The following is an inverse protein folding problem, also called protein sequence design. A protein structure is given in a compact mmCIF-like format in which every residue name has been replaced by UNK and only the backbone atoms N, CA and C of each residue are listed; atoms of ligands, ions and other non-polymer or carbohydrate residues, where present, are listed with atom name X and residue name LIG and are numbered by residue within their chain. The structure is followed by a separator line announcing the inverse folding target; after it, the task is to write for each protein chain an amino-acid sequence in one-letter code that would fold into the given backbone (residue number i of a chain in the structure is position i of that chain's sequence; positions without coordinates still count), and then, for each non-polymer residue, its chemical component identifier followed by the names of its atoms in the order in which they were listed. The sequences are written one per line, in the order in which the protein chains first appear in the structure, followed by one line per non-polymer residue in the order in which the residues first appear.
data_IF_928334693883
#
_entry.id   IF_928334693883
#
_cell.length_a   1.000
_cell.length_b   1.000
_cell.length_c   1.000
_cell.angle_alpha   90.00
_cell.angle_beta   90.00
_cell.angle_gamma   90.00
#
_symmetry.space_group_name_H-M   'P 1'
#
loop_
_entity.id
_entity.type
_entity.pdbx_description
1 polymer ?
#
# COMPACT_ATOMS: atom_id res chain seq x y z
N UNK A 1 40.23 9.68 4.40
CA UNK A 1 38.92 8.98 4.76
C UNK A 1 38.93 7.99 3.19
N UNK A 2 38.62 7.28 3.28
CA UNK A 2 37.65 6.54 2.13
C UNK A 2 36.36 6.22 1.89
N UNK A 3 35.68 7.35 1.00
CA UNK A 3 34.59 7.20 0.88
C UNK A 3 34.10 6.20 0.02
N UNK A 4 33.20 5.09 0.66
CA UNK A 4 32.51 3.56 0.28
C UNK A 4 30.92 4.26 -0.12
N UNK A 5 30.69 4.48 -0.87
CA UNK A 5 29.65 4.38 -1.58
C UNK A 5 28.86 3.60 -1.26
N UNK A 6 27.55 3.25 -0.11
CA UNK A 6 27.09 2.19 -0.55
C UNK A 6 25.97 2.16 -1.41
N UNK A 7 25.58 1.51 -2.71
CA UNK A 7 24.36 1.54 -3.73
C UNK A 7 23.06 1.28 -2.87
N UNK A 8 21.88 1.76 -3.12
CA UNK A 8 20.87 2.06 -2.12
C UNK A 8 20.05 0.21 -2.89
N UNK A 9 19.26 -0.12 -2.22
CA UNK A 9 18.49 -1.40 -1.69
C UNK A 9 17.79 -1.33 -3.21
N UNK A 10 16.84 -0.55 -3.97
CA UNK A 10 16.94 -0.69 -5.47
C UNK A 10 17.55 -1.21 -6.71
N UNK A 11 19.03 -0.85 -6.47
CA UNK A 11 20.22 -1.37 -7.43
C UNK A 11 20.60 -2.47 -6.76
N UNK A 12 20.14 -3.27 -6.02
CA UNK A 12 20.42 -4.70 -5.40
C UNK A 12 19.15 -5.45 -5.07
N UNK A 13 18.71 -5.45 -6.01
CA UNK A 13 17.36 -6.48 -5.93
C UNK A 13 17.48 -7.82 -5.64
N UNK A 14 18.18 -8.32 -5.98
CA UNK A 14 19.19 -9.90 -6.32
C UNK A 14 19.31 -10.12 -4.50
N UNK A 15 19.43 -9.39 -3.49
CA UNK A 15 19.90 -9.24 -2.04
C UNK A 15 18.48 -8.94 -1.37
N UNK A 16 17.63 -8.50 -1.48
CA UNK A 16 16.01 -8.30 -1.31
C UNK A 16 15.68 -9.76 -0.41
N UNK A 17 15.63 -10.63 -1.28
CA UNK A 17 15.26 -12.80 -0.80
C UNK A 17 15.95 -12.76 0.16
N UNK A 18 17.25 -12.45 0.06
CA UNK A 18 18.51 -13.21 1.58
C UNK A 18 18.57 -12.23 2.69
N UNK A 19 18.17 -10.83 2.66
CA UNK A 19 17.99 -9.36 3.69
C UNK A 19 16.54 -10.07 4.08
N UNK A 20 15.34 -10.40 3.71
CA UNK A 20 14.01 -10.94 3.86
C UNK A 20 14.37 -12.16 5.28
N UNK A 21 15.12 -12.93 4.39
CA UNK A 21 15.28 -14.22 5.02
C UNK A 21 15.79 -14.40 6.61
N UNK A 22 16.95 -13.20 6.22
CA UNK A 22 17.55 -12.74 7.69
C UNK A 22 17.29 -12.33 8.85
N UNK A 23 16.79 -11.29 8.14
CA UNK A 23 15.36 -10.86 9.35
C UNK A 23 14.12 -11.46 9.77
N UNK A 24 13.62 -12.41 8.83
CA UNK A 24 12.38 -13.38 8.90
C UNK A 24 13.16 -13.93 10.70
N UNK A 25 14.22 -14.81 10.33
CA UNK A 25 14.95 -15.94 11.13
C UNK A 25 15.52 -15.01 12.19
N UNK A 26 15.93 -14.08 11.96
CA UNK A 26 16.37 -13.46 13.56
C UNK A 26 15.26 -12.75 14.33
N UNK A 27 14.62 -12.00 13.57
CA UNK A 27 13.22 -11.28 14.48
C UNK A 27 12.31 -12.51 15.35
N UNK A 28 11.97 -13.52 13.90
CA UNK A 28 11.30 -14.54 14.84
C UNK A 28 11.43 -14.84 16.35
N UNK A 29 13.10 -15.07 16.39
CA UNK A 29 13.98 -15.91 17.02
C UNK A 29 13.68 -14.25 18.55
N UNK A 30 13.93 -13.47 17.67
CA UNK A 30 13.92 -12.06 19.21
C UNK A 30 12.39 -12.28 19.81
N UNK A 31 11.44 -12.18 18.61
CA UNK A 31 10.22 -11.71 19.04
C UNK A 31 9.21 -12.70 19.78
N UNK A 32 10.11 -14.28 19.80
CA UNK A 32 9.31 -15.35 19.83
C UNK A 32 8.06 -15.99 18.97
N UNK A 33 8.13 -15.73 17.93
CA UNK A 33 7.03 -15.91 16.84
C UNK A 33 7.61 -17.03 15.86
N UNK A 34 6.81 -17.94 15.16
CA UNK A 34 7.39 -18.88 14.18
C UNK A 34 6.62 -18.86 12.95
N UNK A 35 7.28 -18.03 12.18
CA UNK A 35 7.18 -17.77 10.63
C UNK A 35 7.86 -18.80 10.14
N UNK A 36 6.95 -19.28 9.01
CA UNK A 36 7.97 -19.56 8.21
C UNK A 36 8.01 -19.06 6.77
N UNK A 37 7.96 -18.47 6.43
CA UNK A 37 8.11 -17.65 5.17
C UNK A 37 6.92 -16.06 4.79
N UNK A 38 7.55 -15.60 3.91
CA UNK A 38 6.61 -15.02 3.00
C UNK A 38 6.07 -15.71 1.84
N UNK A 39 4.56 -15.77 2.17
CA UNK A 39 3.96 -16.75 0.30
C UNK A 39 3.78 -15.83 -0.44
N UNK A 40 3.88 -16.53 -1.84
CA UNK A 40 4.48 -15.89 -3.22
C UNK A 40 4.09 -14.62 -3.51
N UNK A 41 2.78 -13.98 -2.88
CA UNK A 41 2.05 -12.72 -3.63
C UNK A 41 3.18 -11.53 -2.55
N UNK A 42 3.39 -11.84 -1.25
CA UNK A 42 4.09 -10.56 -0.35
C UNK A 42 5.17 -10.64 -0.64
N UNK A 43 6.28 -11.63 -0.88
CA UNK A 43 7.85 -11.69 -1.93
C UNK A 43 7.26 -11.34 -2.78
N UNK A 44 6.70 -11.52 -3.77
CA UNK A 44 6.97 -10.72 -5.06
C UNK A 44 5.99 -9.25 -4.46
N UNK A 45 5.84 -8.64 -4.09
CA UNK A 45 4.96 -7.06 -3.38
C UNK A 45 6.37 -6.62 -2.68
N UNK A 46 7.54 -7.46 -1.91
CA UNK A 46 8.53 -7.10 -1.95
C UNK A 46 9.79 -7.00 -2.95
N UNK A 47 9.67 -7.64 -3.77
CA UNK A 47 10.83 -7.04 -5.14
C UNK A 47 10.28 -6.45 -6.35
N UNK A 48 8.96 -5.82 -5.89
CA UNK A 48 8.67 -4.94 -7.15
C UNK A 48 8.85 -3.37 -6.08
N UNK A 49 8.41 -3.28 -4.88
CA UNK A 49 8.99 -2.16 -4.41
C UNK A 49 10.12 -1.64 -4.47
N UNK A 50 10.36 -0.05 -4.18
CA UNK A 50 11.19 0.45 -4.06
C UNK A 50 12.28 0.76 -3.14
N UNK A 51 12.06 0.67 -1.99
CA UNK A 51 13.20 1.11 -0.95
C UNK A 51 13.60 1.99 -0.69
N UNK A 52 12.59 3.22 -0.84
CA UNK A 52 13.24 4.60 -0.43
C UNK A 52 13.98 5.02 0.95
N UNK A 53 13.40 3.58 1.53
CA UNK A 53 13.99 3.58 3.16
C UNK A 53 15.52 2.74 3.24
N UNK A 54 16.23 1.79 2.16
CA UNK A 54 16.76 0.84 2.35
C UNK A 54 16.99 -0.35 2.70
N UNK A 55 17.40 -0.63 3.38
CA UNK A 55 17.61 -2.23 3.97
C UNK A 55 17.24 -1.57 5.17
N UNK A 56 17.14 -0.26 6.36
CA UNK A 56 16.16 0.22 7.49
C UNK A 56 14.57 -0.41 7.02
N UNK A 57 14.35 0.27 6.13
CA UNK A 57 12.91 -0.10 5.71
C UNK A 57 12.45 -0.99 5.93
N UNK A 58 13.46 -1.90 4.92
CA UNK A 58 12.83 -3.58 4.90
C UNK A 58 13.06 -3.94 6.15
N UNK A 59 13.92 -4.12 6.78
CA UNK A 59 13.88 -4.74 8.93
C UNK A 59 12.44 -4.29 9.37
N UNK A 60 12.21 -2.61 9.05
CA UNK A 60 11.13 -2.52 10.01
C UNK A 60 9.72 -3.21 9.52
N UNK A 61 9.31 -3.57 8.14
CA UNK A 61 8.39 -3.85 7.03
C UNK A 61 8.18 -5.26 7.71
N UNK A 62 9.34 -6.23 7.39
CA UNK A 62 9.26 -7.92 8.07
C UNK A 62 8.99 -7.90 9.61
N UNK A 63 9.96 -6.88 10.38
CA UNK A 63 9.32 -6.90 12.06
C UNK A 63 7.96 -6.66 12.13
N UNK A 64 7.10 -5.61 11.43
CA UNK A 64 5.68 -5.37 11.54
C UNK A 64 4.85 -6.44 10.98
N UNK A 65 5.25 -7.19 9.69
CA UNK A 65 4.52 -8.37 9.21
C UNK A 65 4.55 -9.49 10.22
N UNK A 66 5.52 -9.62 11.11
CA UNK A 66 5.40 -10.60 11.73
C UNK A 66 4.73 -10.83 12.80
N UNK A 67 4.51 -9.17 13.61
CA UNK A 67 3.68 -8.92 14.67
C UNK A 67 2.61 -8.82 14.78
N UNK A 68 2.19 -8.65 13.05
CA UNK A 68 0.63 -8.24 12.35
C UNK A 68 0.02 -9.99 11.91
N UNK A 69 0.88 -11.22 11.60
CA UNK A 69 0.63 -12.08 10.78
C UNK A 69 0.26 -13.02 12.40
N UNK A 70 -0.96 -13.52 11.93
CA UNK A 70 -1.34 -14.54 12.64
C UNK A 70 -1.43 -16.18 12.39
N UNK A 71 -0.70 -15.97 10.91
CA UNK A 71 -0.48 -17.82 10.53
C UNK A 71 1.08 -17.94 10.42
N UNK A 72 1.52 -19.36 9.80
CA UNK A 72 2.81 -19.48 10.09
C UNK A 72 3.54 -18.74 8.47
N UNK A 73 2.55 -18.13 7.84
CA UNK A 73 3.12 -17.79 6.68
C UNK A 73 2.66 -16.09 6.63
N UNK A 74 3.60 -15.36 6.47
CA UNK A 74 3.46 -13.57 6.17
C UNK A 74 2.52 -13.61 4.84
N UNK A 75 1.28 -13.06 5.11
CA UNK A 75 0.63 -12.63 3.77
C UNK A 75 0.36 -11.38 3.16
N UNK A 76 0.33 -11.16 2.07
CA UNK A 76 0.62 -9.77 1.15
C UNK A 76 -0.63 -8.33 2.42
N UNK A 77 -1.46 -8.85 2.70
CA UNK A 77 -1.95 -8.31 3.72
C UNK A 77 -1.79 -8.15 5.07
N UNK A 78 -0.59 -9.27 5.26
CA UNK A 78 0.46 -8.17 7.27
C UNK A 78 1.06 -7.22 6.43
N UNK A 79 1.08 -7.05 5.07
CA UNK A 79 1.95 -5.87 4.99
C UNK A 79 1.82 -4.64 4.79
N UNK A 80 2.18 -3.40 4.51
CA UNK A 80 2.01 -2.18 4.33
C UNK A 80 1.30 -1.50 3.56
N UNK A 81 0.32 -0.46 3.50
CA UNK A 81 -0.53 -0.84 2.00
C UNK A 81 0.58 -0.23 0.83
N UNK A 82 1.68 0.34 1.18
CA UNK A 82 2.52 0.79 0.53
C UNK A 82 3.32 -0.56 -0.51
N UNK A 83 3.42 -1.43 -0.05
CA UNK A 83 3.98 -2.16 -0.67
C UNK A 83 3.33 -3.43 -0.92
N UNK A 84 2.24 -3.73 -0.32
CA UNK A 84 1.23 -4.87 -0.89
C UNK A 84 0.45 -5.16 -1.69
N UNK A 85 1.02 -4.19 -3.02
CA UNK A 85 0.42 -4.04 -4.27
C UNK A 85 -1.48 -3.72 -3.80
N UNK A 86 -1.61 -3.23 -2.87
CA UNK A 86 -2.83 -2.66 -2.46
C UNK A 86 -2.64 -0.68 -2.25
N UNK A 87 -2.47 -0.51 -3.80
CA UNK A 87 -2.77 0.38 -4.61
C UNK A 87 -3.94 1.04 -4.28
N UNK A 88 -4.02 2.02 -3.02
CA UNK A 88 -4.81 3.17 -3.13
C UNK A 88 -4.28 3.35 -4.33
N UNK A 89 -4.32 3.05 -5.82
CA UNK A 89 -4.95 4.14 -6.04
C UNK A 89 -5.83 4.98 -5.66
N UNK A 90 -5.54 5.66 -5.53
CA UNK A 90 -5.76 7.32 -6.21
C UNK A 90 -5.48 7.10 -7.25
N UNK A 91 -6.41 7.13 -8.31
CA UNK A 91 -5.58 7.25 -9.32
C UNK A 91 -5.29 8.74 -9.43
N UNK A 92 -4.37 9.29 -10.36
CA UNK A 92 -4.02 10.74 -10.39
C UNK A 92 -3.10 11.11 -9.48
N UNK A 93 -2.59 10.78 -8.57
CA UNK A 93 -1.20 11.31 -7.81
C UNK A 93 0.21 11.32 -8.63
N UNK A 94 0.23 10.89 -9.83
CA UNK A 94 0.89 11.17 -10.83
C UNK A 94 0.79 12.37 -11.60
N UNK A 95 0.19 13.17 -11.38
CA UNK A 95 -0.32 14.46 -11.67
C UNK A 95 0.21 15.60 -10.81
N UNK A 96 1.36 16.07 -10.92
CA UNK A 96 1.97 17.00 -10.00
C UNK A 96 1.29 18.24 -10.81
N UNK A 97 -0.01 18.73 -10.38
CA UNK A 97 -0.87 19.94 -10.85
C UNK A 97 -0.48 20.73 -9.93
N UNK A 98 -0.19 22.14 -10.71
CA UNK A 98 0.17 23.60 -9.62
C UNK A 98 -0.99 23.64 -9.18
N UNK A 99 -2.25 23.22 -9.04
CA UNK A 99 -3.12 23.75 -8.95
C UNK A 99 -3.87 22.35 -8.04
N UNK A 100 -3.86 23.12 -6.41
CA UNK A 100 -4.97 21.97 -5.10
C UNK A 100 -6.11 21.61 -5.96
N UNK A 101 -6.74 22.47 -6.39
CA UNK A 101 -8.13 21.95 -6.52
C UNK A 101 -8.64 21.18 -7.70
N UNK A 102 -7.49 21.08 -8.87
CA UNK A 102 -7.69 20.50 -9.92
C UNK A 102 -7.31 18.63 -9.26
N UNK A 103 -6.36 18.81 -8.31
CA UNK A 103 -5.87 17.61 -7.77
C UNK A 103 -6.91 17.17 -6.70
N UNK A 104 -7.42 17.98 -5.97
CA UNK A 104 -8.68 17.76 -4.67
C UNK A 104 -10.23 17.12 -6.04
N UNK A 105 -9.90 17.58 -6.60
CA UNK A 105 -11.30 16.90 -8.11
C UNK A 105 -11.07 15.35 -8.62
N UNK A 106 -9.35 15.60 -9.28
CA UNK A 106 -9.48 14.14 -9.37
C UNK A 106 -9.49 12.92 -8.52
N UNK A 107 -9.08 13.46 -7.13
CA UNK A 107 -9.44 12.61 -6.33
C UNK A 107 -10.54 12.35 -5.96
N UNK A 108 -11.50 13.11 -5.73
CA UNK A 108 -13.08 12.99 -4.99
C UNK A 108 -13.46 12.16 -5.94
N UNK A 109 -13.44 12.35 -7.62
CA UNK A 109 -14.09 11.73 -8.78
C UNK A 109 -13.76 10.40 -8.43
N UNK A 110 -12.31 9.74 -7.90
CA UNK A 110 -11.85 8.37 -8.43
C UNK A 110 -12.32 7.46 -6.72
N UNK A 111 -12.39 8.19 -5.67
CA UNK A 111 -12.85 7.65 -4.24
C UNK A 111 -14.53 7.98 -4.80
N UNK A 112 -14.97 8.82 -4.96
CA UNK A 112 -16.15 8.47 -5.01
C UNK A 112 -16.50 6.96 -6.01
N UNK A 113 -15.89 6.92 -7.51
CA UNK A 113 -16.12 5.79 -8.49
C UNK A 113 -16.03 4.70 -7.47
N UNK A 114 -14.49 4.38 -6.72
CA UNK A 114 -14.11 3.10 -6.17
C UNK A 114 -15.57 3.07 -4.92
N UNK A 115 -15.91 3.62 -4.04
CA UNK A 115 -16.59 3.35 -3.44
C UNK A 115 -18.31 3.00 -4.02
N UNK A 116 -18.69 3.56 -4.88
CA UNK A 116 -20.20 2.95 -5.35
C UNK A 116 -19.33 1.67 -6.04
N UNK A 117 -18.30 1.44 -6.78
CA UNK A 117 -17.92 0.01 -7.04
C UNK A 117 -17.77 -1.28 -5.81
N UNK A 118 -17.39 -0.70 -4.83
CA UNK A 118 -17.38 -1.60 -4.04
C UNK A 118 -18.83 -1.93 -3.03
N UNK A 119 -19.63 -0.99 -3.67
CA UNK A 119 -20.81 -1.27 -2.80
C UNK A 119 -21.68 -2.04 -3.90
N UNK A 120 -21.31 -2.38 -5.19
CA UNK A 120 -22.09 -3.37 -6.36
C UNK A 120 -22.80 -2.39 -7.08
N UNK A 121 -22.74 -0.74 -7.02
CA UNK A 121 -23.23 0.37 -7.68
C UNK A 121 -24.49 0.77 -6.67
N UNK A 122 -24.52 0.49 -5.62
CA UNK A 122 -25.81 1.03 -4.79
C UNK A 122 -25.09 2.26 -4.42
N UNK A 123 -25.40 3.48 -4.61
CA UNK A 123 -25.29 5.02 -4.71
C UNK A 123 -25.67 5.05 -3.33
N UNK A 124 -26.63 5.08 -2.55
CA UNK A 124 -26.96 5.54 -1.12
C UNK A 124 -26.18 4.62 -0.20
N UNK A 125 -26.06 2.74 -0.16
CA UNK A 125 -24.90 2.16 0.47
C UNK A 125 -23.42 3.17 0.57
N UNK A 126 -23.35 3.50 -0.99
CA UNK A 126 -21.78 4.19 -1.14
C UNK A 126 -22.07 5.41 0.07
N UNK A 127 -23.05 6.42 -0.26
CA UNK A 127 -22.90 7.90 0.60
C UNK A 127 -23.00 7.26 2.34
N UNK A 128 -23.60 6.11 2.94
CA UNK A 128 -23.86 5.83 4.17
C UNK A 128 -22.62 5.23 4.59
N UNK A 129 -21.62 4.91 3.70
CA UNK A 129 -20.30 4.37 4.25
C UNK A 129 -19.23 5.37 3.80
N UNK A 130 -19.45 6.33 3.33
CA UNK A 130 -18.99 7.75 2.85
C UNK A 130 -19.22 8.52 4.23
N UNK A 131 -20.21 8.22 4.99
CA UNK A 131 -20.70 9.11 6.08
C UNK A 131 -21.33 10.92 5.96
N UNK A 132 -21.98 10.10 4.39
CA UNK A 132 -22.51 11.48 3.90
C UNK A 132 -23.77 11.51 3.33
N UNK A 133 -24.55 12.60 3.39
CA UNK A 133 -26.07 11.62 3.06
C UNK A 133 -26.07 12.21 1.50
N UNK A 134 -26.96 11.19 1.06
CA UNK A 134 -26.97 10.72 -0.51
C UNK A 134 -27.29 11.97 -1.04
N UNK A 135 -27.93 13.49 -0.64
CA UNK A 135 -27.82 14.22 -1.72
C UNK A 135 -26.69 15.44 -1.38
N UNK A 136 -25.58 14.87 -1.02
CA UNK A 136 -24.40 15.63 -0.65
C UNK A 136 -23.45 14.55 -2.23
N UNK A 137 -23.80 13.28 -2.08
CA UNK A 137 -23.11 12.60 -2.60
C UNK A 137 -23.20 12.92 -4.70
N UNK A 138 -25.14 12.77 -4.81
CA UNK A 138 -25.80 13.23 -5.95
C UNK A 138 -24.97 14.55 -6.30
N UNK A 139 -24.99 15.52 -5.36
CA UNK A 139 -24.12 17.01 -5.84
C UNK A 139 -23.11 16.60 -6.25
N UNK A 140 -21.94 16.09 -5.39
CA UNK A 140 -21.07 15.76 -5.93
C UNK A 140 -20.42 15.22 -7.23
N UNK A 141 -21.34 13.92 -7.12
CA UNK A 141 -21.00 13.50 -8.43
C UNK A 141 -21.95 14.31 -9.87
N UNK A 142 -22.43 15.08 -9.86
CA UNK A 142 -22.90 16.27 -10.68
C UNK A 142 -21.77 16.82 -11.11
N UNK A 143 -20.88 17.46 -10.02
CA UNK A 143 -19.79 18.36 -10.28
C UNK A 143 -18.78 17.89 -10.65
N UNK A 144 -18.70 16.28 -10.72
CA UNK A 144 -17.07 15.74 -10.91
C UNK A 144 -17.47 15.09 -12.36
N UNK A 145 -18.96 15.53 -13.20
CA UNK A 145 -19.22 14.52 -14.21
C UNK A 145 -19.39 13.20 -14.33
N UNK A 146 -19.75 12.79 -13.21
CA UNK A 146 -20.04 11.17 -13.37
C UNK A 146 -21.45 10.92 -13.08
N UNK A 147 -22.60 11.65 -14.06
CA UNK A 147 -23.43 11.33 -14.60
C UNK A 147 -23.78 10.39 -16.02
N UNK A 148 -23.81 8.91 -16.05
CA UNK A 148 -24.82 8.13 -16.05
C UNK A 148 -25.42 7.38 -15.66
#
# INVERSE_FOLDING_TARGET
VIEIEAPPLRERKEDIPLLIEFFLQRLCKELRKKHKGFNKEAFTACLNYRWPGNVRQLRNIVERAIIMSSEDWIQVEDLPPEISGARFEAPGFNAVTEDIRKATQAFERQFIKAMIDRCGGNREEAAGRMGINPSTLYRKMKDIGLNE
#
